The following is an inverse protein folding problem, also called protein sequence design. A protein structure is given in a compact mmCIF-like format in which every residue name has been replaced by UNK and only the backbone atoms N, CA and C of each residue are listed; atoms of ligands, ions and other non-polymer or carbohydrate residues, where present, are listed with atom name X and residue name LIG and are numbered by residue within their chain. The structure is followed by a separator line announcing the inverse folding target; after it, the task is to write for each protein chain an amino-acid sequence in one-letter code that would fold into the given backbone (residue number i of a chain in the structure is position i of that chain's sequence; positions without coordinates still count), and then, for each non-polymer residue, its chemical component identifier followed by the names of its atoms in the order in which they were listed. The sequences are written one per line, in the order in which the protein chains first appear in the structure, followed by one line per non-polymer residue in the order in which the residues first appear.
data_IF_255190591704
#
_entry.id   IF_255190591704
#
_cell.length_a   1.000
_cell.length_b   1.000
_cell.length_c   1.000
_cell.angle_alpha   90.00
_cell.angle_beta   90.00
_cell.angle_gamma   90.00
#
_symmetry.space_group_name_H-M   'P 1'
#
loop_
_entity.id
_entity.type
_entity.pdbx_description
1 polymer ?
#
# COMPACT_ATOMS: atom_id res chain seq x y z
N UNK A 1 3.31 -4.35 58.00
CA UNK A 1 5.09 -4.61 57.89
C UNK A 1 4.93 -5.96 59.23
N UNK A 2 5.14 -7.30 58.50
CA UNK A 2 5.67 -8.04 59.62
C UNK A 2 6.65 -9.27 58.52
N UNK A 3 7.60 -9.59 58.76
CA UNK A 3 8.36 -10.39 58.30
C UNK A 3 7.96 -11.72 59.46
N UNK A 4 8.07 -12.83 58.04
CA UNK A 4 8.70 -14.23 58.75
C UNK A 4 9.46 -14.92 57.96
N UNK A 5 10.61 -14.88 58.27
CA UNK A 5 12.18 -15.68 57.54
C UNK A 5 11.98 -17.17 58.01
N UNK A 6 11.79 -17.90 56.82
CA UNK A 6 12.73 -18.87 57.81
C UNK A 6 13.84 -19.76 56.76
N UNK A 7 15.33 -19.83 57.21
CA UNK A 7 16.07 -20.48 56.28
C UNK A 7 16.01 -21.60 56.79
N UNK A 8 16.10 -22.58 55.80
CA UNK A 8 17.02 -24.00 55.88
C UNK A 8 17.44 -24.51 54.44
N UNK A 9 18.44 -24.44 54.46
CA UNK A 9 19.95 -24.64 53.72
C UNK A 9 19.92 -26.02 54.37
N UNK A 10 20.03 -27.07 53.02
CA UNK A 10 20.78 -28.55 52.63
C UNK A 10 21.17 -28.26 51.61
N UNK A 11 22.50 -28.38 51.08
CA UNK A 11 22.96 -28.69 49.93
C UNK A 11 23.41 -30.57 49.51
N UNK A 12 23.93 -30.67 48.05
CA UNK A 12 24.62 -31.87 48.45
C UNK A 12 23.55 -32.20 47.20
N UNK A 13 23.73 -32.84 46.03
CA UNK A 13 25.31 -33.54 45.73
C UNK A 13 25.31 -32.99 44.21
N UNK A 14 26.30 -32.66 43.28
CA UNK A 14 26.53 -32.87 41.75
C UNK A 14 26.38 -34.15 41.16
N UNK A 15 25.88 -34.26 39.82
CA UNK A 15 25.83 -35.71 38.84
C UNK A 15 26.06 -34.47 37.26
N UNK A 16 27.30 -34.82 37.07
CA UNK A 16 27.17 -34.69 36.00
C UNK A 16 27.46 -35.52 34.98
N UNK A 17 25.83 -35.22 33.96
CA UNK A 17 25.65 -36.46 33.02
C UNK A 17 25.66 -35.18 31.33
N UNK A 18 27.16 -35.46 31.15
CA UNK A 18 26.81 -34.77 29.56
C UNK A 18 25.93 -35.42 28.39
N UNK A 19 25.25 -35.09 28.42
CA UNK A 19 23.89 -35.70 26.90
C UNK A 19 23.52 -34.35 26.09
N UNK A 20 24.35 -33.95 25.14
CA UNK A 20 23.57 -33.68 23.95
C UNK A 20 23.30 -32.01 23.94
N UNK A 21 24.05 -31.44 23.31
CA UNK A 21 23.39 -30.51 22.56
C UNK A 21 21.92 -30.54 21.62
N UNK A 22 20.78 -30.77 22.49
CA UNK A 22 19.67 -30.29 21.37
C UNK A 22 19.57 -28.87 21.12
N UNK A 23 20.16 -28.60 19.80
CA UNK A 23 19.44 -27.98 18.85
C UNK A 23 18.19 -27.98 19.01
N UNK A 24 17.36 -26.77 19.55
CA UNK A 24 15.93 -26.90 19.32
C UNK A 24 15.92 -26.56 17.49
N UNK A 25 15.29 -27.62 17.06
CA UNK A 25 14.67 -27.16 15.93
C UNK A 25 14.12 -25.97 15.69
N UNK A 26 13.91 -25.02 15.75
CA UNK A 26 13.84 -23.66 15.16
C UNK A 26 13.07 -24.36 14.07
N UNK A 27 11.25 -24.49 14.23
CA UNK A 27 10.71 -24.61 13.38
C UNK A 27 9.98 -23.39 12.75
N UNK A 28 11.07 -22.56 12.29
CA UNK A 28 10.66 -21.59 11.31
C UNK A 28 9.74 -22.45 9.82
N UNK A 29 8.55 -22.85 10.07
CA UNK A 29 7.88 -22.96 9.15
C UNK A 29 7.56 -22.24 8.33
N UNK A 30 8.35 -21.55 7.50
CA UNK A 30 8.26 -20.79 6.33
C UNK A 30 7.28 -21.88 5.11
N UNK A 31 5.95 -21.90 5.49
CA UNK A 31 5.29 -22.43 4.72
C UNK A 31 5.85 -21.49 3.34
N UNK A 32 6.54 -22.12 2.47
CA UNK A 32 6.88 -21.53 1.24
C UNK A 32 5.61 -21.15 0.67
N UNK A 33 4.50 -20.22 0.68
CA UNK A 33 4.15 -19.61 0.09
C UNK A 33 3.83 -20.23 -1.55
N UNK A 34 3.11 -21.38 -2.10
CA UNK A 34 3.38 -21.42 -3.10
C UNK A 34 2.84 -20.07 -4.44
N UNK A 35 3.69 -19.74 -4.71
CA UNK A 35 3.93 -18.90 -5.58
C UNK A 35 2.33 -19.47 -6.46
N UNK A 36 1.20 -18.48 -5.87
CA UNK A 36 0.11 -18.59 -7.08
C UNK A 36 0.98 -18.36 -8.80
N UNK A 37 0.51 -18.77 -9.89
CA UNK A 37 0.78 -18.06 -11.16
C UNK A 37 0.08 -17.03 -11.00
N UNK A 38 0.27 -15.80 -11.52
CA UNK A 38 -0.70 -14.79 -11.72
C UNK A 38 -0.76 -14.85 -13.38
N UNK A 39 -2.01 -14.34 -12.98
CA UNK A 39 -3.20 -14.38 -13.89
C UNK A 39 -3.10 -13.09 -14.86
N UNK A 40 -2.78 -13.36 -16.23
CA UNK A 40 -2.98 -11.43 -16.69
C UNK A 40 -3.97 -11.61 -17.33
N UNK A 41 -4.34 -10.02 -17.42
CA UNK A 41 -5.81 -9.36 -17.33
C UNK A 41 -6.16 -9.18 -18.84
N UNK A 42 -6.85 -9.13 -19.35
CA UNK A 42 -6.80 -8.90 -21.06
C UNK A 42 -7.22 -7.78 -21.08
N UNK A 43 -6.05 -7.16 -21.80
CA UNK A 43 -6.02 -5.61 -22.71
C UNK A 43 -5.50 -4.81 -21.36
N UNK A 44 -4.87 -5.06 -20.09
CA UNK A 44 -3.58 -4.59 -19.19
C UNK A 44 -2.15 -4.78 -19.49
N UNK A 45 -2.00 -3.73 -19.29
CA UNK A 45 -0.48 -3.56 -19.33
C UNK A 45 0.16 -3.83 -17.93
N UNK A 46 1.36 -3.80 -17.88
CA UNK A 46 1.97 -4.25 -16.59
C UNK A 46 3.03 -3.58 -16.11
N UNK A 47 3.08 -3.11 -15.02
CA UNK A 47 4.44 -2.06 -14.83
C UNK A 47 5.11 -2.28 -13.12
N UNK A 48 6.73 -1.88 -13.43
CA UNK A 48 7.24 -2.15 -12.03
C UNK A 48 7.93 -1.10 -11.45
N UNK A 49 7.45 -0.33 -12.41
CA UNK A 49 8.28 1.36 -11.77
C UNK A 49 7.13 2.04 -11.12
N UNK A 50 7.33 3.11 -10.51
CA UNK A 50 6.88 4.12 -9.73
C UNK A 50 5.30 4.61 -10.51
N UNK A 51 4.56 5.20 -9.66
CA UNK A 51 3.73 6.60 -10.18
C UNK A 51 4.18 7.42 -11.25
N UNK A 52 4.11 7.62 -12.54
CA UNK A 52 4.38 9.08 -13.19
C UNK A 52 3.55 10.59 -12.25
N UNK A 53 3.60 11.11 -12.05
CA UNK A 53 3.00 12.57 -11.05
C UNK A 53 3.51 13.34 -11.97
N UNK A 54 1.94 14.43 -11.79
CA UNK A 54 1.57 15.59 -12.45
C UNK A 54 0.93 16.79 -11.66
N UNK A 55 1.32 17.81 -11.85
CA UNK A 55 0.19 18.62 -11.63
C UNK A 55 -0.94 19.06 -12.52
N UNK A 56 -2.46 18.95 -11.74
CA UNK A 56 -3.62 19.15 -12.51
C UNK A 56 -3.73 21.14 -13.10
N UNK A 57 -4.73 21.52 -13.41
CA UNK A 57 -5.11 22.94 -13.95
C UNK A 57 -5.16 23.55 -11.86
N UNK A 58 -5.73 22.53 -10.85
CA UNK A 58 -5.99 23.39 -9.76
C UNK A 58 -4.39 22.64 -8.29
N UNK A 59 -3.58 22.92 -9.28
CA UNK A 59 -2.36 22.49 -9.17
C UNK A 59 -2.03 21.60 -7.80
N UNK A 60 -2.87 20.13 -8.01
CA UNK A 60 -3.65 19.30 -6.70
C UNK A 60 -2.12 18.05 -8.34
N UNK A 61 -1.12 17.46 -7.01
CA UNK A 61 -0.75 16.80 -7.92
C UNK A 61 -1.21 15.23 -7.92
N UNK A 62 -1.16 14.65 -9.49
CA UNK A 62 -2.06 13.71 -9.91
C UNK A 62 -1.47 12.38 -10.27
N UNK A 63 -1.62 11.25 -10.59
CA UNK A 63 -1.48 10.19 -11.23
C UNK A 63 -1.61 10.45 -12.89
N UNK A 64 -0.26 10.69 -13.91
CA UNK A 64 -0.24 10.57 -15.05
C UNK A 64 0.19 9.35 -15.73
N UNK A 65 -0.03 8.36 -15.03
CA UNK A 65 0.74 6.97 -15.76
C UNK A 65 1.30 6.29 -14.88
N UNK A 66 2.14 5.07 -15.35
CA UNK A 66 3.11 4.61 -14.71
C UNK A 66 4.78 4.41 -15.33
N UNK A 67 6.04 4.29 -14.95
CA UNK A 67 7.08 3.97 -15.80
C UNK A 67 7.03 2.23 -15.47
N UNK A 68 8.06 1.95 -16.23
CA UNK A 68 8.74 0.70 -16.20
C UNK A 68 7.82 -0.73 -16.91
N UNK A 69 6.98 -0.40 -17.82
CA UNK A 69 5.94 -0.96 -18.48
C UNK A 69 6.80 -2.54 -18.96
N UNK A 70 6.43 -3.91 -18.44
CA UNK A 70 7.05 -5.14 -19.06
C UNK A 70 5.78 -5.82 -19.86
N UNK A 71 6.70 -6.64 -20.50
CA UNK A 71 5.73 -8.01 -21.26
C UNK A 71 5.30 -8.91 -20.13
N UNK A 72 6.19 -9.20 -19.34
CA UNK A 72 6.07 -10.35 -18.84
C UNK A 72 5.68 -10.39 -16.96
N UNK A 73 4.65 -9.97 -16.21
CA UNK A 73 3.96 -9.95 -14.82
C UNK A 73 4.98 -10.68 -14.26
N UNK A 74 5.53 -10.07 -12.81
CA UNK A 74 6.54 -10.81 -11.97
C UNK A 74 5.20 -11.16 -10.35
N UNK A 75 4.92 -12.48 -9.94
CA UNK A 75 4.56 -12.21 -8.54
C UNK A 75 5.31 -12.17 -7.56
N UNK A 76 6.61 -11.09 -7.86
CA UNK A 76 7.39 -10.69 -6.60
C UNK A 76 7.44 -9.40 -6.86
N UNK A 77 7.57 -8.68 -5.42
CA UNK A 77 7.51 -7.34 -5.62
C UNK A 77 6.42 -6.62 -5.57
N UNK A 78 6.33 -5.49 -5.68
CA UNK A 78 4.99 -4.70 -6.04
C UNK A 78 5.11 -5.00 -8.19
N UNK A 79 3.76 -5.10 -8.29
CA UNK A 79 2.98 -5.11 -10.08
C UNK A 79 1.97 -4.06 -9.93
N UNK A 80 1.90 -3.37 -10.59
CA UNK A 80 0.95 -2.42 -10.81
C UNK A 80 0.41 -2.96 -12.71
N UNK A 81 -1.06 -2.93 -12.81
CA UNK A 81 -1.60 -3.05 -13.91
C UNK A 81 -2.66 -2.37 -14.32
N UNK A 82 -2.47 -1.51 -15.78
CA UNK A 82 -3.05 -0.58 -15.73
C UNK A 82 -3.85 -0.71 -17.69
N UNK A 83 -5.22 -0.41 -17.43
CA UNK A 83 -5.84 -0.83 -18.91
C UNK A 83 -6.59 0.85 -18.85
N UNK A 84 -6.70 1.05 -20.19
CA UNK A 84 -7.42 2.37 -20.44
C UNK A 84 -8.28 2.04 -21.60
N UNK A 85 -9.55 2.39 -21.55
CA UNK A 85 -11.19 2.07 -22.82
C UNK A 85 -10.96 2.98 -23.40
N UNK A 86 -11.50 2.84 -24.59
CA UNK A 86 -11.79 3.50 -25.64
C UNK A 86 -12.72 5.04 -25.23
N UNK A 87 -12.96 5.32 -24.59
CA UNK A 87 -13.93 5.89 -23.55
C UNK A 87 -13.23 6.94 -22.56
N UNK A 88 -12.32 6.87 -22.70
CA UNK A 88 -11.34 6.89 -21.40
C UNK A 88 -11.23 6.94 -20.05
N UNK A 89 -12.33 5.85 -19.92
CA UNK A 89 -11.99 5.20 -19.06
C UNK A 89 -10.92 4.47 -18.48
N UNK A 90 -10.54 4.03 -17.51
CA UNK A 90 -9.59 3.01 -16.75
C UNK A 90 -10.11 1.92 -15.72
N UNK A 91 -9.07 0.74 -15.52
CA UNK A 91 -8.92 0.28 -14.68
C UNK A 91 -7.32 0.16 -14.37
N UNK A 92 -7.07 0.21 -12.89
CA UNK A 92 -5.81 0.12 -12.28
C UNK A 92 -5.81 -0.99 -11.16
N UNK A 93 -5.18 -1.52 -11.10
CA UNK A 93 -5.02 -2.78 -9.94
C UNK A 93 -3.48 -2.92 -9.66
N UNK A 94 -3.39 -3.46 -8.59
CA UNK A 94 -1.99 -3.34 -7.65
C UNK A 94 -1.81 -4.54 -7.01
N UNK A 95 -0.77 -5.44 -6.97
CA UNK A 95 -0.35 -6.53 -6.49
C UNK A 95 0.52 -6.33 -5.62
N UNK A 96 0.35 -6.86 -4.49
CA UNK A 96 2.21 -7.49 -4.03
C UNK A 96 2.55 -8.87 -3.28
N UNK A 97 3.28 -9.38 -4.40
CA UNK A 97 3.86 -10.22 -3.78
C UNK A 97 3.03 -11.54 -4.41
N UNK A 98 2.23 -11.12 -5.86
CA UNK A 98 1.23 -12.16 -6.39
C UNK A 98 -0.20 -12.01 -5.61
N UNK A 99 -0.42 -10.95 -4.64
CA UNK A 99 -1.54 -11.04 -4.26
C UNK A 99 -2.31 -9.82 -4.61
N UNK A 100 -3.74 -9.86 -4.89
CA UNK A 100 -4.13 -8.25 -5.25
C UNK A 100 -4.14 -7.29 -3.57
N UNK A 101 -3.98 -6.08 -3.75
CA UNK A 101 -4.08 -5.44 -2.61
C UNK A 101 -4.82 -4.05 -2.86
N UNK A 102 -5.53 -3.68 -4.08
CA UNK A 102 -6.22 -2.82 -4.28
C UNK A 102 -6.71 -2.94 -6.05
N UNK A 103 -8.26 -2.48 -6.25
CA UNK A 103 -8.35 -2.15 -7.89
C UNK A 103 -8.63 -0.69 -7.66
N UNK A 104 -8.72 -0.05 -8.61
CA UNK A 104 -9.35 1.07 -8.91
C UNK A 104 -10.06 1.67 -10.49
N UNK A 105 -10.49 2.54 -9.77
CA UNK A 105 -11.22 2.62 -11.90
C UNK A 105 -11.60 4.31 -11.68
N UNK A 106 -12.03 4.67 -12.70
CA UNK A 106 -11.81 6.31 -12.99
C UNK A 106 -11.91 6.41 -15.00
N UNK A 107 -11.60 7.60 -14.75
CA UNK A 107 -11.35 8.45 -15.88
C UNK A 107 -10.62 9.31 -15.94
N UNK A 108 -9.88 9.65 -17.78
CA UNK A 108 -8.61 10.28 -17.76
C UNK A 108 -9.39 11.69 -18.48
N UNK A 109 -8.93 12.57 -17.34
CA UNK A 109 -9.20 14.11 -17.98
C UNK A 109 -8.62 14.62 -19.25
N UNK A 110 -8.90 15.95 -19.57
CA UNK A 110 -7.95 16.35 -21.44
C UNK A 110 -6.80 16.19 -21.31
N UNK A 111 -5.88 16.14 -20.29
CA UNK A 111 -4.60 16.43 -20.11
C UNK A 111 -3.94 14.90 -19.49
N UNK A 112 -4.85 13.86 -19.45
CA UNK A 112 -4.49 12.40 -19.65
C UNK A 112 -3.91 11.76 -17.75
N UNK A 113 -4.58 12.78 -16.92
CA UNK A 113 -4.64 12.41 -15.69
C UNK A 113 -5.57 11.55 -15.30
N UNK A 114 -5.61 11.12 -14.45
CA UNK A 114 -6.23 9.84 -13.56
C UNK A 114 -6.88 10.81 -12.59
N UNK A 115 -8.61 10.53 -12.33
CA UNK A 115 -9.70 10.67 -12.16
C UNK A 115 -10.05 9.40 -11.43
N UNK A 116 -10.65 8.84 -9.96
CA UNK A 116 -10.67 8.23 -9.36
C UNK A 116 -12.42 8.44 -9.34
N UNK A 117 -13.08 6.77 -9.98
CA UNK A 117 -14.72 7.02 -9.02
C UNK A 117 -14.72 6.00 -7.96
N UNK A 118 -13.55 4.72 -8.44
CA UNK A 118 -13.43 3.92 -7.50
C UNK A 118 -12.35 3.63 -6.75
N UNK A 119 -12.56 2.75 -5.56
CA UNK A 119 -11.22 2.15 -5.06
C UNK A 119 -11.78 1.05 -4.30
N UNK A 120 -10.83 -0.31 -4.14
CA UNK A 120 -10.96 -0.99 -3.47
C UNK A 120 -9.88 -1.54 -2.68
N UNK A 121 -9.74 -2.04 -1.62
CA UNK A 121 -8.58 -2.53 -1.48
C UNK A 121 -9.38 -3.47 -0.17
N UNK A 122 -7.49 -4.78 -0.40
CA UNK A 122 -7.91 -6.06 0.40
C UNK A 122 -7.45 -6.11 1.16
N UNK A 123 -7.56 -7.29 2.09
CA UNK A 123 -6.21 -7.82 2.85
C UNK A 123 -5.95 -8.63 2.13
N UNK A 124 -4.79 -9.68 3.57
CA UNK A 124 -3.78 -9.94 2.96
C UNK A 124 -4.65 -12.01 2.31
N UNK A 125 -5.66 -12.00 2.97
CA UNK A 125 -6.68 -13.00 2.05
C UNK A 125 -7.71 -13.00 1.01
N UNK A 126 -7.17 -11.46 0.45
CA UNK A 126 -7.82 -11.45 -0.53
C UNK A 126 -9.53 -10.52 -0.32
N UNK A 127 -9.81 -10.74 1.07
CA UNK A 127 -10.81 -10.14 1.11
C UNK A 127 -11.15 -8.70 1.14
N UNK A 128 -12.82 -7.94 0.63
CA UNK A 128 -12.44 -6.55 0.56
C UNK A 128 -12.28 -6.16 1.97
N UNK A 129 -12.17 -5.13 2.67
CA UNK A 129 -11.73 -4.21 3.69
C UNK A 129 -12.36 -2.75 3.72
N UNK A 130 -12.04 -2.60 1.89
CA UNK A 130 -12.26 -0.86 1.83
C UNK A 130 -12.94 -0.73 0.39
N UNK A 131 -14.32 0.53 0.33
CA UNK A 131 -14.59 0.66 -0.97
C UNK A 131 -14.22 2.29 -0.80
N UNK A 132 -14.03 3.07 -1.60
CA UNK A 132 -13.81 4.28 -1.54
C UNK A 132 -14.74 4.81 -3.08
N UNK A 133 -15.77 5.61 -2.94
CA UNK A 133 -16.44 6.60 -4.12
C UNK A 133 -16.25 7.81 -4.31
N UNK A 134 -15.94 8.44 -5.43
CA UNK A 134 -15.78 9.59 -5.91
C UNK A 134 -16.84 10.19 -6.50
N UNK A 135 -17.57 11.48 -6.17
CA UNK A 135 -17.96 11.98 -7.16
C UNK A 135 -17.45 13.51 -7.14
N UNK A 136 -18.06 14.05 -8.41
CA UNK A 136 -17.31 15.49 -8.79
C UNK A 136 -18.29 16.09 -8.95
N UNK A 137 -18.37 17.22 -8.08
CA UNK A 137 -18.96 18.78 -8.72
C UNK A 137 -18.21 19.64 -9.17
N UNK A 138 -18.08 19.89 -10.45
CA UNK A 138 -17.38 21.22 -11.52
C UNK A 138 -18.37 22.30 -11.13
N UNK A 139 -19.55 22.75 -10.85
CA UNK A 139 -19.81 24.29 -10.44
C UNK A 139 -19.28 24.30 -9.17
N UNK A 140 -19.12 23.59 -8.52
CA UNK A 140 -18.59 24.03 -6.76
C UNK A 140 -17.22 23.54 -6.72
N UNK A 141 -16.75 22.70 -7.33
CA UNK A 141 -15.07 22.02 -7.58
C UNK A 141 -14.74 21.78 -6.36
N UNK A 142 -15.60 20.47 -6.26
CA UNK A 142 -15.86 19.65 -4.86
C UNK A 142 -15.80 18.17 -5.30
N UNK A 143 -14.88 17.63 -4.69
CA UNK A 143 -14.56 16.04 -4.64
C UNK A 143 -15.17 15.46 -3.38
N UNK A 144 -16.46 14.43 -3.45
CA UNK A 144 -16.82 13.95 -2.30
C UNK A 144 -16.18 12.58 -2.27
N UNK A 145 -15.22 12.50 -1.54
CA UNK A 145 -15.12 10.73 -1.03
C UNK A 145 -16.40 10.15 -0.49
N UNK A 146 -16.33 8.95 -0.25
CA UNK A 146 -17.04 8.15 0.84
C UNK A 146 -16.14 7.14 0.47
N UNK A 147 -16.08 6.66 2.09
CA UNK A 147 -15.14 5.52 2.33
C UNK A 147 -15.74 4.60 3.08
N UNK A 148 -16.08 3.41 2.51
CA UNK A 148 -16.86 2.27 3.39
C UNK A 148 -16.10 1.36 3.77
N UNK A 149 -15.73 1.10 5.17
CA UNK A 149 -15.02 0.35 5.78
C UNK A 149 -15.78 -0.87 5.99
N UNK A 150 -15.18 -2.35 5.78
CA UNK A 150 -16.24 -3.59 5.24
C UNK A 150 -15.17 -4.73 6.07
N UNK A 151 -16.16 -4.92 7.32
CA UNK A 151 -16.00 -6.52 8.14
C UNK A 151 -15.38 -7.57 7.16
N UNK A 152 -13.95 -7.94 6.73
CA UNK A 152 -13.82 -9.18 5.91
C UNK A 152 -14.95 -10.29 6.04
N UNK A 153 -15.30 -10.68 7.36
CA UNK A 153 -15.79 -11.75 7.61
C UNK A 153 -17.22 -12.00 6.96
N UNK A 154 -17.86 -10.74 7.09
CA UNK A 154 -19.31 -11.13 6.72
C UNK A 154 -19.56 -10.27 5.81
N UNK A 155 -18.72 -9.33 5.08
CA UNK A 155 -18.70 -8.08 4.09
C UNK A 155 -20.06 -7.52 3.86
N UNK A 156 -20.36 -6.94 5.59
CA UNK A 156 -21.09 -5.83 5.72
C UNK A 156 -20.42 -4.57 6.29
N UNK A 157 -20.77 -3.31 5.68
CA UNK A 157 -20.24 -2.18 6.19
C UNK A 157 -20.19 -2.11 7.95
N UNK A 158 -18.80 -1.70 8.17
CA UNK A 158 -18.39 -1.53 9.95
C UNK A 158 -18.65 0.29 10.25
N UNK A 159 -18.11 0.78 8.98
CA UNK A 159 -18.28 2.56 9.20
C UNK A 159 -18.20 2.60 7.97
N UNK A 160 -18.51 3.79 7.85
CA UNK A 160 -18.88 4.67 6.47
C UNK A 160 -18.33 6.22 7.28
N UNK A 161 -17.03 6.65 6.18
CA UNK A 161 -16.86 8.07 5.89
C UNK A 161 -17.20 9.18 5.08
N UNK A 162 -17.29 10.35 4.97
CA UNK A 162 -17.53 11.56 4.04
C UNK A 162 -16.85 12.08 4.15
N UNK A 163 -16.23 12.90 3.07
CA UNK A 163 -15.46 14.05 3.06
C UNK A 163 -15.55 14.84 1.71
N UNK A 164 -15.87 16.01 1.88
CA UNK A 164 -15.63 17.19 0.58
C UNK A 164 -14.34 17.51 0.71
N UNK A 165 -13.86 17.74 -0.54
CA UNK A 165 -12.44 17.55 -0.39
C UNK A 165 -12.62 18.79 -1.75
N UNK A 166 -11.95 20.13 -1.99
CA UNK A 166 -12.11 21.33 -2.85
C UNK A 166 -11.35 20.66 -3.80
N UNK A 167 -11.71 21.25 -5.06
CA UNK A 167 -10.21 21.33 -6.11
C UNK A 167 -8.65 21.38 -5.59
N UNK A 168 -9.10 23.05 -5.39
CA UNK A 168 -7.90 23.92 -5.21
C UNK A 168 -7.60 22.96 -3.32
N UNK A 169 -5.83 22.90 -3.51
CA UNK A 169 -5.07 22.97 -2.31
C UNK A 169 -5.42 23.84 -1.36
N UNK A 170 -5.61 23.52 -0.19
CA UNK A 170 -5.87 24.62 0.73
C UNK A 170 -4.82 25.46 1.12
N UNK A 171 -3.83 26.49 1.56
CA UNK A 171 -2.47 26.98 2.08
C UNK A 171 -1.70 26.11 2.93
N UNK A 172 -2.41 25.19 3.70
CA UNK A 172 -1.70 23.72 4.45
C UNK A 172 -1.47 22.82 3.84
N UNK A 173 -1.82 22.79 2.85
CA UNK A 173 -1.43 21.42 1.85
C UNK A 173 -0.22 21.65 1.21
N UNK A 174 0.03 23.07 0.84
CA UNK A 174 0.80 23.38 -0.11
C UNK A 174 1.92 23.69 -0.04
N UNK A 175 2.52 23.54 1.49
CA UNK A 175 3.74 24.20 2.54
C UNK A 175 4.91 22.67 2.26
N UNK A 176 3.79 21.73 2.37
CA UNK A 176 4.88 20.20 2.89
C UNK A 176 5.65 19.88 1.88
N UNK A 177 5.76 20.73 0.38
CA UNK A 177 6.57 19.90 -0.75
C UNK A 177 7.66 20.67 -1.01
N UNK A 178 7.53 21.58 -0.18
CA UNK A 178 8.74 22.50 -0.64
C UNK A 178 10.11 22.54 0.16
N UNK A 179 10.37 21.55 0.88
CA UNK A 179 11.58 21.64 1.32
C UNK A 179 12.52 20.15 0.29
N UNK A 180 12.79 21.41 -0.67
CA UNK A 180 14.33 21.23 -1.38
C UNK A 180 15.24 20.81 -0.61
N UNK A 181 15.58 19.40 -1.08
CA UNK A 181 16.84 18.86 -0.62
C UNK A 181 17.89 19.49 -0.81
N UNK A 182 18.73 20.56 0.09
CA UNK A 182 19.95 21.50 0.21
C UNK A 182 20.57 20.43 0.02
N UNK A 183 21.14 20.32 -1.20
CA UNK A 183 22.29 19.15 -1.91
C UNK A 183 23.53 20.71 -1.65
N UNK A 184 24.21 20.50 -0.14
CA UNK A 184 25.04 21.26 0.20
C UNK A 184 26.73 20.56 -0.28
N UNK A 185 27.09 20.73 -1.51
CA UNK A 185 28.28 20.21 -2.64
C UNK A 185 29.32 20.55 -1.33
N UNK A 186 29.58 19.54 -0.82
CA UNK A 186 31.14 19.45 -0.13
C UNK A 186 32.03 19.04 -1.42
N UNK A 187 32.37 20.33 -1.77
CA UNK A 187 33.71 19.98 -2.88
C UNK A 187 34.98 20.19 -1.99
N UNK A 188 35.70 19.51 -1.81
CA UNK A 188 36.66 19.75 -0.92
C UNK A 188 37.90 20.95 -1.70
N UNK A 189 38.57 21.59 -1.37
CA UNK A 189 40.17 22.26 -2.06
C UNK A 189 41.32 21.04 -1.74
N UNK A 190 42.00 20.87 -2.87
CA UNK A 190 43.25 20.06 -2.55
C UNK A 190 44.48 21.22 -2.20
N UNK A 191 45.43 20.70 -1.64
CA UNK A 191 46.41 21.36 -1.35
C UNK A 191 47.04 20.60 -0.98
#
# INVERSE_FOLDING_TARGET
MTRTIRWAAVVCVAAFVAIGCSRTPKDDASTKQKAVAFEAVEGMKYYVGGPVMKYDKYERLRLAGFNGEISSPTTRGLLLGFKTNEDRTFAYRTWLNGEIISESSGFLDGDGLLWYSERVSYDANGEVVVRQKFTYDEKREIMTSIVDHIDPVDQKVVKTESQEIPYTPTPEEGAEGDEAVDESEDAAPAE
#
